data_IF_102171096774
#
_entry.id   IF_102171096774
#
_cell.length_a   1.000
_cell.length_b   1.000
_cell.length_c   1.000
_cell.angle_alpha   90.00
_cell.angle_beta   90.00
_cell.angle_gamma   90.00
#
_symmetry.space_group_name_H-M   'P 1'
#
loop_
_entity.id
_entity.type
_entity.pdbx_description
1 polymer ?
#
# COMPACT_ATOMS: atom_id res chain seq x y z
N UNK A 1 32.58 10.86 63.54
CA UNK A 1 31.72 11.04 62.17
C UNK A 1 32.05 10.31 61.22
N UNK A 2 33.29 9.69 61.08
CA UNK A 2 33.66 9.10 59.44
C UNK A 2 33.06 7.95 59.42
N UNK A 3 32.03 7.13 59.95
CA UNK A 3 31.40 5.59 59.82
C UNK A 3 30.35 6.31 58.58
N UNK A 4 29.26 6.95 59.85
CA UNK A 4 28.02 7.46 58.96
C UNK A 4 28.09 8.18 57.73
N UNK A 5 29.14 8.29 57.64
CA UNK A 5 29.33 9.63 56.10
C UNK A 5 29.67 8.45 55.41
N UNK A 6 30.28 7.62 55.69
CA UNK A 6 30.69 6.29 54.61
C UNK A 6 30.02 5.18 54.45
N UNK A 7 29.35 4.75 55.48
CA UNK A 7 27.99 3.96 55.86
C UNK A 7 26.22 4.75 54.68
N UNK A 8 26.59 5.79 54.27
CA UNK A 8 25.47 6.86 53.65
C UNK A 8 26.10 6.92 52.60
N UNK A 9 27.28 7.01 51.73
CA UNK A 9 27.69 6.93 50.61
C UNK A 9 27.65 5.78 50.04
N UNK A 10 27.97 4.54 50.42
CA UNK A 10 27.96 3.05 50.44
C UNK A 10 26.44 2.41 49.92
N UNK A 11 25.34 3.18 50.96
CA UNK A 11 23.48 3.19 50.61
C UNK A 11 23.61 3.70 49.17
N UNK A 12 23.97 5.08 49.12
CA UNK A 12 23.47 5.52 48.02
C UNK A 12 24.50 4.85 46.51
N UNK A 13 25.35 4.44 46.65
CA UNK A 13 26.06 3.88 45.80
C UNK A 13 25.01 2.24 45.66
N UNK A 14 24.62 1.88 46.25
CA UNK A 14 23.84 0.42 45.88
C UNK A 14 22.41 0.81 45.40
N UNK A 15 21.79 1.98 45.64
CA UNK A 15 20.53 2.13 45.29
C UNK A 15 20.90 2.56 43.77
N UNK A 16 21.75 3.59 43.33
CA UNK A 16 21.95 3.87 42.28
C UNK A 16 22.43 2.61 41.17
N UNK A 17 23.13 1.92 41.41
CA UNK A 17 23.15 0.56 40.57
C UNK A 17 22.12 -0.09 40.59
N UNK A 18 20.92 -0.43 41.40
CA UNK A 18 19.83 -0.98 41.27
C UNK A 18 18.87 0.08 39.97
N UNK A 19 18.99 1.32 39.95
CA UNK A 19 18.06 2.35 39.17
C UNK A 19 18.97 2.32 37.94
N UNK A 20 19.96 2.11 37.62
CA UNK A 20 21.01 1.50 36.57
C UNK A 20 20.07 0.08 35.73
N UNK A 21 20.76 -0.66 36.87
CA UNK A 21 20.08 -1.94 36.20
C UNK A 21 18.66 -2.13 35.83
N UNK A 22 17.48 -0.93 36.29
CA UNK A 22 16.10 -1.56 36.39
C UNK A 22 16.17 -0.49 34.66
N UNK A 23 16.82 0.50 34.61
CA UNK A 23 16.51 1.16 33.44
C UNK A 23 17.38 0.10 31.99
N UNK A 24 18.30 -0.32 32.29
CA UNK A 24 18.57 -1.22 31.31
C UNK A 24 17.95 -2.17 31.40
N UNK A 25 17.11 -3.08 32.08
CA UNK A 25 15.91 -4.00 31.91
C UNK A 25 14.69 -3.51 31.01
N UNK A 26 14.20 -2.11 31.36
CA UNK A 26 13.40 -1.48 30.66
C UNK A 26 13.62 -1.16 29.45
N UNK A 27 15.36 -1.01 28.94
CA UNK A 27 15.44 -0.81 27.43
C UNK A 27 15.48 -1.94 26.62
N UNK A 28 15.90 -2.86 27.42
CA UNK A 28 15.93 -4.29 27.09
C UNK A 28 14.57 -5.10 26.52
N UNK A 29 13.36 -4.24 27.34
CA UNK A 29 12.51 -4.79 26.90
C UNK A 29 11.79 -4.34 25.76
N UNK A 30 12.08 -2.97 25.94
CA UNK A 30 11.02 -1.80 25.08
C UNK A 30 11.69 -2.77 23.52
N UNK A 31 13.25 -2.61 23.50
CA UNK A 31 14.06 -3.51 22.27
C UNK A 31 13.24 -4.67 21.71
N UNK A 32 12.80 -5.48 22.49
CA UNK A 32 12.17 -6.52 22.14
C UNK A 32 10.66 -6.54 22.18
N UNK A 33 10.10 -5.28 22.40
CA UNK A 33 9.04 -5.24 21.80
C UNK A 33 8.55 -4.35 20.71
N UNK A 34 9.95 -3.31 20.03
CA UNK A 34 9.74 -3.23 19.28
C UNK A 34 9.85 -3.65 18.11
N UNK A 35 10.61 -4.89 18.63
CA UNK A 35 10.99 -6.29 17.18
C UNK A 35 9.95 -6.79 17.07
N UNK A 36 9.00 -7.12 18.17
CA UNK A 36 8.29 -8.45 18.01
C UNK A 36 6.87 -7.39 17.41
N UNK A 37 6.85 -6.03 17.37
CA UNK A 37 5.75 -4.70 16.67
C UNK A 37 6.10 -5.10 15.05
N UNK A 38 7.51 -4.88 14.61
CA UNK A 38 8.11 -5.25 13.62
C UNK A 38 7.70 -6.51 13.04
N UNK A 39 7.92 -7.54 13.70
CA UNK A 39 7.88 -8.51 13.17
C UNK A 39 6.45 -8.49 12.99
N UNK A 40 5.15 -8.46 13.43
CA UNK A 40 4.14 -8.90 13.29
C UNK A 40 3.40 -7.89 12.20
N UNK A 41 4.09 -6.49 12.01
CA UNK A 41 3.69 -5.65 10.73
C UNK A 41 3.99 -6.21 9.84
N UNK A 42 5.64 -6.82 9.34
CA UNK A 42 6.09 -7.77 8.13
C UNK A 42 5.77 -8.81 8.15
N UNK A 43 4.41 -9.48 8.90
CA UNK A 43 4.10 -10.74 8.52
C UNK A 43 3.37 -10.90 7.39
N UNK A 44 2.91 -11.86 6.72
CA UNK A 44 2.28 -12.20 5.68
C UNK A 44 0.89 -12.14 6.02
N UNK A 45 -0.07 -11.40 5.50
CA UNK A 45 -1.68 -11.05 5.68
C UNK A 45 -2.26 -12.49 5.09
N UNK A 46 -3.38 -12.70 5.77
CA UNK A 46 -4.22 -13.98 5.47
C UNK A 46 -4.43 -13.95 3.93
N UNK A 47 -5.16 -14.87 3.22
CA UNK A 47 -5.71 -14.84 1.88
C UNK A 47 -7.09 -14.04 2.35
N UNK A 48 -7.81 -13.93 3.28
CA UNK A 48 -9.13 -13.46 3.66
C UNK A 48 -8.86 -11.96 3.77
N UNK A 49 -8.04 -11.93 4.57
CA UNK A 49 -7.30 -10.04 4.55
C UNK A 49 -7.26 -9.46 3.22
N UNK A 50 -6.20 -10.20 2.37
CA UNK A 50 -6.10 -9.85 0.89
C UNK A 50 -6.95 -9.19 0.13
N UNK A 51 -8.28 -10.33 0.47
CA UNK A 51 -9.57 -10.07 -0.54
C UNK A 51 -10.22 -8.97 0.13
N UNK A 52 -10.32 -8.83 1.59
CA UNK A 52 -10.93 -8.21 2.19
C UNK A 52 -10.64 -6.33 1.71
N UNK A 53 -9.16 -6.52 1.84
CA UNK A 53 -8.70 -5.29 1.35
C UNK A 53 -8.80 -4.89 -0.29
N UNK A 54 -8.76 -5.83 -0.84
CA UNK A 54 -8.85 -5.47 -2.50
C UNK A 54 -10.45 -5.18 -2.33
N UNK A 55 -11.20 -5.73 -2.04
CA UNK A 55 -12.53 -5.16 -1.68
C UNK A 55 -13.11 -3.96 -1.76
N UNK A 56 -12.32 -3.80 -0.44
CA UNK A 56 -12.55 -2.34 -0.01
C UNK A 56 -11.87 -1.39 -1.17
N UNK A 57 -10.83 -1.41 -1.20
CA UNK A 57 -10.15 -0.89 -2.89
C UNK A 57 -11.08 -0.15 -3.55
N UNK A 58 -11.40 -1.27 -3.95
CA UNK A 58 -11.81 -1.55 -5.70
C UNK A 58 -13.32 -0.57 -5.29
N UNK A 59 -13.97 -0.74 -4.36
CA UNK A 59 -15.04 -0.14 -3.80
C UNK A 59 -15.27 1.05 -3.66
N UNK A 60 -13.23 1.93 -2.89
CA UNK A 60 -13.60 3.26 -2.79
C UNK A 60 -12.68 3.89 -4.52
N UNK A 61 -12.32 3.42 -4.99
CA UNK A 61 -12.36 3.33 -6.49
C UNK A 61 -13.01 3.87 -7.51
N UNK A 62 -14.15 2.55 -7.64
CA UNK A 62 -15.61 2.55 -8.32
C UNK A 62 -16.33 4.01 -8.06
N UNK A 63 -16.26 4.08 -6.29
CA UNK A 63 -17.06 5.32 -6.39
C UNK A 63 -16.23 6.58 -6.44
N UNK A 64 -15.28 6.98 -6.43
CA UNK A 64 -14.18 8.15 -6.39
C UNK A 64 -14.22 7.89 -8.27
N UNK A 65 -14.11 6.99 -9.46
CA UNK A 65 -14.92 6.51 -10.66
C UNK A 65 -16.11 7.16 -10.80
N UNK A 66 -16.95 6.86 -10.20
CA UNK A 66 -18.63 7.16 -10.39
C UNK A 66 -19.01 8.55 -10.41
N UNK A 67 -18.22 9.27 -9.12
CA UNK A 67 -18.34 10.39 -8.92
C UNK A 67 -17.41 11.26 -9.92
N UNK A 68 -16.56 11.06 -10.56
CA UNK A 68 -15.41 11.91 -11.73
C UNK A 68 -16.45 11.48 -13.08
N UNK A 69 -17.05 10.37 -13.44
CA UNK A 69 -17.67 10.30 -14.28
C UNK A 69 -18.76 10.74 -14.49
N UNK A 70 -19.59 11.28 -13.12
CA UNK A 70 -21.32 12.21 -13.30
C UNK A 70 -20.92 13.27 -13.21
N UNK A 71 -19.53 13.88 -12.83
CA UNK A 71 -18.98 15.26 -12.92
C UNK A 71 -18.98 15.72 -14.21
N UNK A 72 -18.27 14.93 -15.32
CA UNK A 72 -18.16 15.09 -16.89
C UNK A 72 -18.89 14.86 -17.27
N UNK A 73 -20.50 13.84 -17.18
CA UNK A 73 -21.21 14.13 -17.94
C UNK A 73 -22.41 15.43 -17.12
N UNK A 74 -22.18 15.85 -16.55
CA UNK A 74 -22.74 17.34 -15.79
C UNK A 74 -22.23 18.25 -16.73
N UNK A 75 -20.78 18.20 -16.92
CA UNK A 75 -20.41 19.74 -17.70
C UNK A 75 -20.44 19.19 -19.03
N UNK A 76 -20.70 18.02 -19.40
CA UNK A 76 -21.05 17.70 -21.16
C UNK A 76 -22.98 18.20 -21.26
N UNK A 77 -23.53 18.03 -20.02
CA UNK A 77 -24.89 18.53 -20.12
C UNK A 77 -25.13 20.38 -19.88
N UNK A 78 -24.09 20.29 -19.60
CA UNK A 78 -24.37 22.09 -19.29
C UNK A 78 -23.37 22.81 -20.92
N UNK A 79 -23.30 21.72 -22.24
CA UNK A 79 -22.79 22.21 -23.27
C UNK A 79 -21.37 22.56 -23.43
N UNK A 80 -20.92 22.08 -22.00
CA UNK A 80 -18.97 21.83 -22.21
C UNK A 80 -18.39 21.11 -22.71
N UNK A 81 -17.33 21.04 -23.92
CA UNK A 81 -17.02 20.22 -24.48
C UNK A 81 -16.16 18.71 -23.68
N UNK A 82 -16.61 17.74 -24.19
CA UNK A 82 -16.64 16.69 -23.54
C UNK A 82 -15.18 16.47 -23.86
N UNK A 83 -14.11 16.49 -22.78
CA UNK A 83 -12.37 15.94 -23.10
C UNK A 83 -12.45 14.76 -22.31
N UNK A 84 -12.67 14.04 -23.45
CA UNK A 84 -12.61 12.50 -22.93
C UNK A 84 -10.80 12.27 -22.38
N UNK A 85 -9.98 12.91 -23.23
CA UNK A 85 -8.90 12.78 -22.44
C UNK A 85 -8.35 13.38 -21.29
N UNK A 86 -9.01 14.07 -20.75
CA UNK A 86 -9.10 14.39 -19.01
C UNK A 86 -9.38 13.59 -18.56
N UNK A 87 -10.17 12.15 -18.38
CA UNK A 87 -10.39 11.36 -17.88
C UNK A 87 -9.24 10.29 -17.76
N UNK A 88 -8.27 10.57 -18.80
CA UNK A 88 -7.25 9.53 -18.66
C UNK A 88 -5.37 10.56 -18.57
N UNK A 89 -6.23 12.01 -18.31
CA UNK A 89 -4.30 12.45 -18.45
C UNK A 89 -4.27 13.23 -17.20
N UNK A 90 -5.10 12.74 -15.79
CA UNK A 90 -4.55 13.06 -14.83
C UNK A 90 -3.20 12.79 -14.25
N UNK A 91 -1.96 13.48 -13.56
CA UNK A 91 -1.24 12.65 -13.42
C UNK A 91 -0.79 11.01 -12.45
N UNK A 92 -0.36 10.66 -12.91
CA UNK A 92 -0.49 9.02 -12.12
C UNK A 92 0.06 10.04 -10.49
N UNK A 93 -0.51 9.59 -9.70
CA UNK A 93 -0.60 9.86 -8.02
C UNK A 93 0.65 8.72 -8.24
N UNK A 94 1.69 9.05 -7.98
CA UNK A 94 2.97 7.88 -7.70
C UNK A 94 2.70 6.88 -7.07
N UNK A 95 2.95 5.77 -8.22
CA UNK A 95 2.18 4.49 -8.40
C UNK A 95 0.91 4.01 -9.28
N UNK A 96 0.30 5.02 -9.58
CA UNK A 96 -1.18 4.37 -10.04
C UNK A 96 -1.34 5.36 -11.53
N UNK A 97 -2.14 4.42 -12.15
CA UNK A 97 -2.07 4.83 -13.63
C UNK A 97 -3.61 5.36 -13.55
N UNK A 98 -3.66 6.94 -13.88
CA UNK A 98 -4.87 7.34 -14.32
C UNK A 98 -6.25 6.83 -14.45
N UNK A 99 -6.42 5.80 -14.97
CA UNK A 99 -7.57 5.34 -15.94
C UNK A 99 -8.21 4.16 -14.49
N UNK A 100 -7.74 3.86 -13.17
CA UNK A 100 -7.55 2.93 -12.59
C UNK A 100 -8.96 3.36 -12.08
N UNK A 101 -9.17 4.28 -11.76
CA UNK A 101 -10.61 4.54 -11.02
C UNK A 101 -11.75 4.59 -11.39
N UNK A 102 -11.87 5.07 -12.96
CA UNK A 102 -13.30 4.81 -13.91
C UNK A 102 -13.33 3.28 -14.17
N UNK A 103 -12.09 2.65 -14.63
CA UNK A 103 -12.22 1.22 -14.77
C UNK A 103 -12.68 0.60 -13.89
N UNK A 104 -12.60 0.98 -12.70
CA UNK A 104 -13.07 0.03 -10.96
C UNK A 104 -14.53 0.24 -11.18
N UNK A 105 -15.07 1.36 -11.37
CA UNK A 105 -16.04 1.90 -11.50
C UNK A 105 -16.88 1.35 -12.81
N UNK A 106 -16.56 0.51 -13.59
CA UNK A 106 -17.48 0.41 -14.45
C UNK A 106 -16.66 -1.41 -15.14
N UNK A 107 -15.65 -1.67 -14.42
CA UNK A 107 -15.49 -3.23 -14.73
C UNK A 107 -14.94 -3.96 -12.89
N UNK A 108 -15.29 -3.17 -12.35
CA UNK A 108 -14.73 -3.80 -10.61
C UNK A 108 -14.89 -5.39 -10.39
N UNK A 109 -15.99 -5.57 -11.12
CA UNK A 109 -16.00 -7.07 -10.84
C UNK A 109 -15.53 -8.68 -11.46
N UNK A 110 -14.73 -7.70 -12.77
CA UNK A 110 -13.69 -8.32 -13.72
C UNK A 110 -12.39 -8.35 -13.29
N UNK A 111 -11.99 -7.12 -12.10
CA UNK A 111 -11.08 -6.77 -11.57
C UNK A 111 -10.63 -7.54 -10.59
N UNK A 112 -11.89 -7.63 -9.63
CA UNK A 112 -11.76 -8.43 -8.57
C UNK A 112 -11.76 -9.73 -8.65
N UNK A 113 -12.40 -10.79 -9.91
CA UNK A 113 -12.14 -11.75 -10.17
C UNK A 113 -10.62 -12.26 -10.34
N UNK A 114 -10.08 -11.21 -11.20
CA UNK A 114 -8.63 -11.43 -11.92
C UNK A 114 -7.67 -11.55 -10.61
N UNK A 115 -7.83 -10.27 -9.87
CA UNK A 115 -7.49 -10.55 -8.57
C UNK A 115 -7.58 -10.82 -7.55
N UNK A 116 -8.86 -11.62 -7.34
CA UNK A 116 -8.61 -12.58 -6.17
C UNK A 116 -7.57 -14.04 -6.89
N UNK A 117 -8.14 -14.42 -8.45
CA UNK A 117 -7.61 -15.02 -8.33
C UNK A 117 -5.75 -15.34 -8.78
N UNK A 118 -4.66 -14.13 -8.98
CA UNK A 118 -3.93 -13.68 -8.19
C UNK A 118 -3.66 -13.94 -6.94
N UNK A 119 -4.57 -13.62 -6.15
CA UNK A 119 -4.02 -13.62 -4.58
C UNK A 119 -4.18 -15.42 -4.50
N UNK A 120 -5.06 -16.08 -4.59
CA UNK A 120 -5.37 -17.40 -4.67
C UNK A 120 -3.94 -18.03 -5.65
N UNK A 121 -3.11 -17.68 -6.83
CA UNK A 121 -1.94 -18.57 -6.74
C UNK A 121 -0.70 -17.98 -6.65
N UNK A 122 -1.50 -17.35 -5.62
CA UNK A 122 0.02 -16.58 -4.86
C UNK A 122 1.16 -17.30 -3.29
N UNK A 123 1.95 -17.68 -3.60
CA UNK A 123 2.25 -18.17 -2.11
C UNK A 123 3.07 -17.22 -0.66
N UNK A 124 2.45 -15.74 -1.80
CA UNK A 124 2.35 -14.67 -0.44
C UNK A 124 1.69 -14.44 0.89
N UNK A 125 0.66 -15.44 0.84
CA UNK A 125 -0.52 -15.34 1.66
C UNK A 125 -0.30 -16.91 2.25
N UNK A 126 -0.48 -17.21 3.64
CA UNK A 126 -0.25 -18.06 4.16
C UNK A 126 -1.72 -18.12 4.89
N UNK A 127 -2.18 -19.66 5.41
CA UNK A 127 -3.38 -19.39 6.28
C UNK A 127 -2.96 -19.72 7.89
N UNK A 128 -1.69 -20.12 7.88
CA UNK A 128 -1.00 -19.71 9.17
C UNK A 128 -0.93 -18.46 9.98
N UNK A 129 -0.60 -17.46 8.97
CA UNK A 129 -0.72 -16.31 9.27
C UNK A 129 -1.88 -15.67 10.31
N UNK A 130 -1.53 -14.29 11.47
CA UNK A 130 -2.19 -14.39 12.44
C UNK A 130 -3.19 -13.32 11.62
N UNK A 131 -4.55 -13.39 12.23
CA UNK A 131 -5.79 -12.64 11.74
C UNK A 131 -5.33 -11.27 12.13
N UNK A 132 -5.89 -10.45 11.24
CA UNK A 132 -5.91 -8.96 11.21
C UNK A 132 -6.16 -8.13 12.51
N UNK A 133 -7.14 -8.90 13.34
CA UNK A 133 -7.76 -8.54 14.76
C UNK A 133 -6.96 -8.70 16.02
N UNK A 134 -6.62 -9.54 15.45
CA UNK A 134 -5.37 -10.43 16.41
C UNK A 134 -3.84 -10.11 16.30
N UNK A 135 -4.04 -9.29 15.13
CA UNK A 135 -2.35 -8.43 14.64
C UNK A 135 -2.63 -7.09 15.48
N UNK A 136 -3.88 -6.58 15.49
CA UNK A 136 -4.35 -4.77 15.79
C UNK A 136 -4.12 -5.24 17.12
N UNK A 137 -4.59 -6.37 17.88
CA UNK A 137 -4.91 -6.38 19.09
C UNK A 137 -3.24 -6.25 20.15
N UNK A 138 -2.58 -7.18 19.31
CA UNK A 138 -1.52 -7.60 19.89
C UNK A 138 -0.58 -6.70 19.67
N UNK A 139 -0.41 -5.65 18.56
CA UNK A 139 -0.01 -4.25 18.57
C UNK A 139 0.03 -3.07 19.62
N UNK A 140 -1.61 -3.04 19.57
CA UNK A 140 -2.01 -2.55 20.61
C UNK A 140 -1.40 -3.16 22.36
N UNK A 141 -1.73 -4.06 22.37
CA UNK A 141 -1.12 -4.59 23.50
C UNK A 141 0.53 -4.34 23.93
N UNK A 142 1.53 -4.19 22.64
CA UNK A 142 2.71 -3.59 22.33
C UNK A 142 2.63 -2.49 23.08
N UNK A 143 2.06 -1.53 21.95
CA UNK A 143 1.94 -0.26 22.26
C UNK A 143 2.02 0.54 23.86
N UNK A 144 0.31 -0.36 24.13
CA UNK A 144 0.45 -0.20 25.94
C UNK A 144 1.77 -0.50 26.44
N UNK A 145 2.13 -1.97 26.64
CA UNK A 145 3.07 -1.44 27.28
C UNK A 145 4.49 -1.14 27.22
N UNK A 146 4.72 -0.64 26.09
CA UNK A 146 5.61 0.42 25.88
C UNK A 146 5.56 1.55 26.50
N UNK A 147 4.34 2.36 26.39
CA UNK A 147 4.06 3.38 26.75
C UNK A 147 4.03 3.14 28.38
N UNK A 148 3.87 2.08 29.34
CA UNK A 148 3.78 1.86 30.63
C UNK A 148 5.10 2.11 30.55
N UNK A 149 6.31 0.96 30.03
CA UNK A 149 7.80 1.11 30.59
C UNK A 149 8.21 2.56 30.28
N UNK A 150 8.18 3.29 29.31
CA UNK A 150 8.67 4.64 29.01
C UNK A 150 7.95 5.71 30.09
N UNK A 151 6.86 5.15 30.64
CA UNK A 151 6.44 5.83 31.65
C UNK A 151 7.64 6.10 32.84
N UNK A 152 7.53 4.57 33.19
CA UNK A 152 8.50 3.83 34.18
C UNK A 152 10.38 4.34 34.03
N UNK A 153 10.76 4.29 32.69
CA UNK A 153 11.65 4.44 32.82
C UNK A 153 12.39 6.12 32.88
N UNK A 154 11.17 7.00 32.52
CA UNK A 154 11.19 8.35 32.54
C UNK A 154 11.34 9.09 34.40
N UNK A 155 10.15 8.09 35.40
CA UNK A 155 10.54 8.64 36.57
C UNK A 155 11.83 7.66 37.36
N UNK A 156 12.04 6.76 36.79
CA UNK A 156 13.72 6.40 37.27
C UNK A 156 14.67 7.33 36.88
N UNK A 157 14.54 7.78 35.96
CA UNK A 157 15.91 8.85 35.11
C UNK A 157 15.40 10.42 35.96
N UNK A 158 14.50 10.62 36.40
CA UNK A 158 13.45 11.69 36.94
C UNK A 158 13.92 11.35 38.41
N UNK A 159 14.08 10.66 39.10
CA UNK A 159 14.47 10.14 40.28
C UNK A 159 16.06 10.50 40.54
N UNK A 160 16.95 9.57 39.56
CA UNK A 160 18.46 9.57 39.31
C UNK A 160 18.78 11.06 39.59
N UNK A 161 18.39 12.06 38.76
CA UNK A 161 18.40 13.28 38.64
C UNK A 161 17.93 14.18 39.67
N UNK A 162 16.98 13.75 40.38
CA UNK A 162 16.90 14.29 41.93
C UNK A 162 18.19 13.77 43.11
N UNK A 163 18.34 12.94 42.35
CA UNK A 163 19.88 12.32 43.60
C UNK A 163 21.09 13.28 42.99
N UNK A 164 20.76 13.67 42.04
CA UNK A 164 22.52 14.85 41.77
C UNK A 164 22.79 14.17 40.80
N UNK A 165 22.29 13.39 39.76
CA UNK A 165 23.08 12.31 38.95
C UNK A 165 22.73 13.31 37.70
N UNK A 166 23.48 13.33 36.23
CA UNK A 166 23.18 14.05 35.57
C UNK A 166 23.27 12.52 34.26
N UNK A 167 22.13 12.32 34.10
CA UNK A 167 21.99 11.08 33.13
C UNK A 167 21.53 11.79 31.38
N UNK A 168 21.94 11.37 30.43
CA UNK A 168 21.96 11.90 29.29
C UNK A 168 20.57 11.13 28.95
N UNK A 169 19.45 11.79 28.19
CA UNK A 169 18.60 11.02 27.77
C UNK A 169 19.54 10.83 26.62
N UNK A 170 19.22 9.79 25.67
CA UNK A 170 19.96 9.75 24.84
C UNK A 170 18.38 9.94 23.71
N UNK A 171 18.55 10.96 23.12
CA UNK A 171 17.06 11.02 21.78
C UNK A 171 16.99 10.36 21.45
N UNK A 172 16.56 8.91 21.27
CA UNK A 172 16.83 8.14 20.14
C UNK A 172 15.52 8.15 19.14
N UNK A 173 15.20 9.58 18.99
CA UNK A 173 14.38 10.21 17.80
C UNK A 173 15.17 9.70 16.72
N UNK A 174 14.53 8.30 16.19
CA UNK A 174 15.19 7.76 15.05
C UNK A 174 15.36 9.16 13.74
N UNK A 175 16.36 9.63 13.09
CA UNK A 175 16.39 10.07 12.20
C UNK A 175 15.27 10.04 11.18
N UNK A 176 14.83 10.59 11.20
CA UNK A 176 13.68 10.65 10.25
C UNK A 176 14.27 9.83 8.68
N UNK A 177 13.51 8.08 8.57
CA UNK A 177 13.80 7.48 7.67
C UNK A 177 14.08 8.37 6.28
N UNK A 178 15.68 8.25 5.99
CA UNK A 178 15.54 8.80 4.36
C UNK A 178 13.99 8.06 3.45
N UNK A 179 13.58 9.13 3.49
CA UNK A 179 12.85 8.71 2.33
C UNK A 179 13.38 7.86 1.09
N UNK A 180 12.98 6.15 1.10
CA UNK A 180 13.13 6.07 0.56
C UNK A 180 11.93 6.42 -1.25
N UNK A 181 12.12 7.08 -1.64
CA UNK A 181 11.72 7.43 -2.92
C UNK A 181 13.09 6.94 -3.73
N UNK A 182 12.47 5.42 -4.06
CA UNK A 182 13.72 5.20 -5.57
C UNK A 182 12.95 6.26 -6.58
N UNK A 183 13.90 7.18 -6.55
CA UNK A 183 14.55 7.75 -8.15
C UNK A 183 14.92 6.83 -8.85
N UNK A 184 13.82 5.96 -9.00
CA UNK A 184 14.25 5.35 -10.32
C UNK A 184 14.96 6.16 -11.54
N UNK A 185 16.40 6.97 -11.10
CA UNK A 185 16.62 7.60 -12.29
C UNK A 185 17.43 5.89 -13.59
N UNK A 186 15.93 6.37 -14.36
CA UNK A 186 16.06 5.95 -15.28
C UNK A 186 17.73 5.96 -16.14
N UNK A 187 18.46 5.49 -15.86
CA UNK A 187 19.75 5.41 -16.46
C UNK A 187 19.64 4.55 -17.99
N UNK A 188 19.30 5.53 -18.53
CA UNK A 188 19.36 5.41 -20.37
C UNK A 188 20.77 5.12 -20.34
N UNK A 189 21.53 3.90 -20.19
CA UNK A 189 22.67 3.22 -21.29
C UNK A 189 22.37 3.14 -22.38
N UNK A 190 22.20 3.37 -23.55
CA UNK A 190 22.28 2.69 -24.75
C UNK A 190 22.68 1.83 -24.78
N UNK A 191 22.22 0.46 -24.62
CA UNK A 191 22.79 -1.40 -25.07
C UNK A 191 22.62 -0.89 -26.45
N UNK A 192 24.28 -0.90 -27.13
CA UNK A 192 24.19 -1.28 -28.70
C UNK A 192 23.57 -2.76 -28.90
N UNK A 193 22.23 -2.53 -29.44
CA UNK A 193 22.26 -3.74 -29.70
C UNK A 193 22.94 -4.65 -31.13
N UNK A 194 23.53 -6.01 -30.28
CA UNK A 194 24.38 -6.75 -31.69
C UNK A 194 23.63 -6.33 -32.84
N UNK A 195 24.07 -6.74 -33.91
CA UNK A 195 23.94 -6.86 -35.31
C UNK A 195 23.10 -8.07 -35.46
N UNK A 196 22.78 -9.54 -34.28
CA UNK A 196 22.75 -10.21 -34.39
C UNK A 196 20.82 -10.33 -34.24
N UNK A 197 20.21 -9.24 -33.24
CA UNK A 197 18.59 -8.74 -32.91
C UNK A 197 18.24 -7.88 -33.81
N UNK A 198 19.01 -7.59 -34.91
CA UNK A 198 18.22 -6.79 -35.89
C UNK A 198 18.28 -7.55 -36.61
N UNK A 199 18.53 -8.40 -37.26
CA UNK A 199 18.51 -9.38 -38.48
C UNK A 199 16.90 -10.46 -37.85
N UNK A 200 16.97 -10.51 -36.64
CA UNK A 200 15.65 -11.04 -36.55
C UNK A 200 14.01 -10.59 -36.95
N UNK A 201 14.18 -8.74 -36.49
CA UNK A 201 13.21 -8.36 -35.96
C UNK A 201 12.69 -8.10 -37.57
N UNK A 202 13.23 -8.07 -38.72
CA UNK A 202 13.59 -7.96 -40.75
C UNK A 202 12.58 -8.97 -40.38
N UNK A 203 12.91 -10.55 -39.99
CA UNK A 203 12.33 -11.66 -40.92
C UNK A 203 10.82 -11.88 -40.15
N UNK A 204 10.57 -11.07 -39.86
CA UNK A 204 8.93 -11.29 -39.08
C UNK A 204 8.14 -10.67 -38.93
N UNK A 205 8.01 -9.62 -40.45
CA UNK A 205 7.12 -8.95 -41.10
C UNK A 205 6.78 -9.44 -42.23
N UNK A 206 7.50 -10.40 -42.80
CA UNK A 206 7.36 -10.94 -44.00
C UNK A 206 5.96 -11.63 -44.03
N UNK A 207 5.80 -12.35 -43.11
CA UNK A 207 4.40 -12.85 -42.60
C UNK A 207 3.36 -12.85 -41.87
N UNK A 208 3.02 -11.75 -41.98
CA UNK A 208 1.61 -10.82 -41.61
C UNK A 208 1.24 -9.95 -42.85
N UNK A 209 1.59 -10.46 -43.59
CA UNK A 209 0.63 -9.35 -44.85
C UNK A 209 -0.58 -9.50 -45.03
N UNK A 210 -1.25 -9.06 -44.50
CA UNK A 210 -2.41 -8.81 -44.53
C UNK A 210 -3.08 -8.38 -45.62
N UNK A 211 -3.73 -9.14 -46.78
CA UNK A 211 -3.98 -9.04 -47.91
C UNK A 211 -5.04 -7.98 -48.33
N UNK A 212 -4.44 -6.68 -49.21
CA UNK A 212 -4.85 -5.40 -49.44
C UNK A 212 -6.91 -5.57 -49.09
N UNK A 213 -7.17 -4.88 -48.97
CA UNK A 213 -8.77 -5.30 -49.30
C UNK A 213 -9.13 -4.76 -50.51
N UNK A 214 -10.14 -5.74 -51.21
CA UNK A 214 -10.18 -5.02 -52.95
C UNK A 214 -11.22 -4.55 -52.82
N UNK A 215 -10.79 -3.08 -53.22
CA UNK A 215 -11.71 -2.04 -53.69
C UNK A 215 -12.47 -1.50 -54.62
N UNK A 216 -12.38 -3.10 -55.39
CA UNK A 216 -13.50 -2.76 -56.54
C UNK A 216 -14.50 -3.71 -56.14
N UNK A 217 -14.77 -4.23 -55.09
CA UNK A 217 -15.93 -4.85 -55.05
C UNK A 217 -17.17 -4.16 -54.78
N UNK A 218 -17.71 -4.31 -55.34
CA UNK A 218 -19.52 -3.24 -55.64
C UNK A 218 -19.90 -3.91 -54.03
N UNK A 219 -20.06 -2.45 -53.35
CA UNK A 219 -21.34 -2.82 -51.95
C UNK A 219 -22.30 -3.59 -51.75
N UNK A 220 -22.10 -4.94 -51.03
CA UNK A 220 -23.48 -5.58 -51.03
C UNK A 220 -24.22 -5.43 -49.78
N UNK A 221 -25.46 -4.69 -50.50
CA UNK A 221 -26.41 -4.03 -49.24
C UNK A 221 -26.68 -5.22 -48.70
N UNK A 222 -26.19 -4.98 -47.36
CA UNK A 222 -26.65 -5.74 -46.32
C UNK A 222 -27.67 -4.99 -45.88
N UNK A 223 -28.98 -4.82 -46.14
CA UNK A 223 -30.12 -3.99 -45.26
C UNK A 223 -30.53 -4.92 -44.22
N UNK A 224 -30.40 -4.99 -42.98
CA UNK A 224 -31.33 -5.91 -41.64
C UNK A 224 -32.40 -5.39 -41.83
N UNK A 225 -33.59 -6.40 -42.64
CA UNK A 225 -34.71 -6.61 -43.09
C UNK A 225 -35.05 -6.77 -41.42
N UNK A 226 -35.24 -5.51 -40.67
CA UNK A 226 -36.17 -5.84 -39.07
C UNK A 226 -37.48 -6.06 -39.54
N UNK A 227 -38.25 -7.14 -39.16
CA UNK A 227 -39.74 -7.38 -38.93
C UNK A 227 -40.49 -6.71 -38.03
N UNK A 228 -41.18 -5.94 -38.18
CA UNK A 228 -42.14 -5.04 -37.47
C UNK A 228 -42.91 -6.66 -36.51
N UNK A 229 -42.99 -5.70 -35.41
CA UNK A 229 -43.28 -6.49 -34.15
C UNK A 229 -44.90 -6.62 -34.34
N UNK A 230 -45.42 -7.86 -33.77
CA UNK A 230 -46.88 -8.27 -34.10
C UNK A 230 -47.66 -7.00 -33.33
N UNK A 231 -48.62 -6.27 -34.45
CA UNK A 231 -49.61 -6.10 -33.15
C UNK A 231 -50.82 -6.10 -32.22
N UNK A 232 -50.33 -6.63 -31.20
CA UNK A 232 -51.24 -6.52 -30.07
C UNK A 232 -52.24 -5.94 -29.79
N UNK A 233 -53.54 -7.69 -30.25
CA UNK A 233 -54.86 -7.34 -29.93
C UNK A 233 -55.59 -6.45 -28.61
N UNK A 234 -56.60 -5.82 -28.87
CA UNK A 234 -57.12 -5.30 -28.07
C UNK A 234 -58.14 -6.26 -27.40
N UNK A 235 -58.08 -5.76 -25.98
CA UNK A 235 -59.16 -7.10 -25.54
C UNK A 235 -59.91 -5.76 -24.77
N UNK A 236 -61.12 -6.42 -25.22
CA UNK A 236 -62.44 -5.73 -25.12
C UNK A 236 -62.65 -6.27 -23.21
#
# INVERSE_FOLDING_TARGET
MGSKVRESVTGLGKALRGLRERIEAIDDELDRLLAEREAIRSAPVTREEAIAELDRTLAEWAERGRREVRSQVNRLAAGADFEVEKLFREPAREGWTPAVEPLAALLGDRIREAAVAEIEASNRYRDDALPADQRRQRIAEIDQKADALEAERRTLIDEMRAAGFDVQEVDETPPPAPFQGEVIEARTEGRKLDEAERASLDASDERNAVPEPDLDADPVDHFLTVEPPPKGSDRE
#
